data_IF_558203008280
#
_entry.id   IF_558203008280
#
_cell.length_a   1.000
_cell.length_b   1.000
_cell.length_c   1.000
_cell.angle_alpha   90.00
_cell.angle_beta   90.00
_cell.angle_gamma   90.00
#
_symmetry.space_group_name_H-M   'P 1'
#
loop_
_entity.id
_entity.type
_entity.pdbx_description
1 polymer ?
#
# COMPACT_ATOMS: atom_id res chain seq x y z
N UNK A 1 36.48 -21.19 -7.89
CA UNK A 1 35.51 -21.14 -7.21
C UNK A 1 34.65 -19.82 -7.90
N UNK A 2 34.52 -20.12 -9.51
CA UNK A 2 34.21 -18.54 -9.73
C UNK A 2 33.60 -19.12 -11.45
N UNK A 3 33.02 -20.25 -11.33
CA UNK A 3 32.77 -20.99 -12.53
C UNK A 3 30.87 -21.43 -12.40
N UNK A 4 30.19 -21.04 -11.64
CA UNK A 4 28.88 -22.20 -11.47
C UNK A 4 27.64 -20.48 -12.00
N UNK A 5 28.23 -18.98 -11.54
CA UNK A 5 27.13 -18.65 -11.57
C UNK A 5 26.54 -17.74 -12.98
N UNK A 6 27.64 -18.35 -13.96
CA UNK A 6 27.17 -17.82 -15.61
C UNK A 6 25.71 -18.66 -16.40
N UNK A 7 25.91 -19.66 -15.70
CA UNK A 7 25.13 -20.55 -16.26
C UNK A 7 23.50 -20.60 -16.36
N UNK A 8 23.08 -19.85 -15.30
CA UNK A 8 22.09 -19.09 -14.33
C UNK A 8 21.10 -17.98 -15.25
N UNK A 9 21.89 -17.09 -15.72
CA UNK A 9 21.33 -16.02 -16.44
C UNK A 9 21.43 -15.84 -18.08
N UNK A 10 20.51 -16.33 -18.81
CA UNK A 10 19.70 -15.95 -20.13
C UNK A 10 19.36 -14.45 -20.00
N UNK A 11 20.47 -13.33 -20.24
CA UNK A 11 20.34 -11.83 -20.50
C UNK A 11 19.21 -12.04 -21.72
N UNK A 12 18.15 -11.45 -21.81
CA UNK A 12 17.38 -10.90 -22.86
C UNK A 12 17.22 -9.49 -23.32
N UNK A 13 17.84 -8.74 -23.99
CA UNK A 13 17.48 -7.32 -24.35
C UNK A 13 15.96 -7.09 -24.71
N UNK A 14 15.67 -6.63 -23.64
CA UNK A 14 13.79 -5.86 -23.58
C UNK A 14 14.17 -4.49 -23.83
N UNK A 15 14.21 -4.06 -24.89
CA UNK A 15 14.35 -2.14 -24.92
C UNK A 15 15.49 -1.36 -24.47
N UNK A 16 17.02 -2.47 -24.76
CA UNK A 16 17.90 -1.46 -23.83
C UNK A 16 18.35 -1.43 -22.49
N UNK A 17 17.22 -2.25 -22.26
CA UNK A 17 17.73 -2.71 -20.56
C UNK A 17 17.98 -4.38 -20.50
N UNK A 18 19.45 -4.32 -19.17
CA UNK A 18 19.45 -5.77 -19.06
C UNK A 18 18.41 -6.47 -17.89
N UNK A 19 17.49 -7.21 -19.20
CA UNK A 19 16.59 -7.71 -17.63
C UNK A 19 17.23 -9.66 -17.76
N UNK A 20 17.08 -9.73 -16.32
CA UNK A 20 17.69 -11.48 -16.22
C UNK A 20 16.33 -12.35 -16.40
N UNK A 21 16.32 -13.69 -16.78
CA UNK A 21 15.18 -14.48 -16.97
C UNK A 21 15.38 -15.66 -16.35
N UNK A 22 14.86 -16.15 -15.57
CA UNK A 22 15.27 -17.43 -14.79
C UNK A 22 14.23 -18.46 -15.78
N UNK A 23 14.73 -19.73 -15.87
CA UNK A 23 13.46 -20.45 -16.90
C UNK A 23 13.48 -22.04 -16.11
N UNK A 24 12.70 -22.78 -16.16
CA UNK A 24 12.46 -24.05 -15.46
C UNK A 24 13.35 -24.73 -17.08
N UNK A 25 13.44 -26.22 -16.53
CA UNK A 25 14.16 -27.51 -16.77
C UNK A 25 13.34 -27.67 -18.46
N UNK A 26 12.00 -27.13 -18.68
CA UNK A 26 11.40 -26.98 -19.61
C UNK A 26 11.49 -25.33 -20.77
N UNK A 27 12.10 -24.75 -20.56
CA UNK A 27 12.09 -23.58 -20.77
C UNK A 27 11.41 -22.47 -20.85
N UNK A 28 10.94 -22.64 -19.73
CA UNK A 28 9.57 -21.96 -19.89
C UNK A 28 10.31 -20.83 -18.83
N UNK A 29 9.76 -19.63 -18.92
CA UNK A 29 10.11 -18.05 -18.20
C UNK A 29 9.28 -18.10 -16.77
N UNK A 30 10.10 -18.31 -15.76
CA UNK A 30 9.22 -18.41 -14.31
C UNK A 30 9.85 -17.13 -13.77
N UNK A 31 10.74 -16.38 -13.56
CA UNK A 31 11.01 -15.40 -13.19
C UNK A 31 11.41 -14.35 -13.61
N UNK A 32 11.34 -12.73 -14.00
CA UNK A 32 12.38 -11.94 -15.00
C UNK A 32 12.84 -10.61 -13.53
N UNK A 33 14.03 -10.70 -13.85
CA UNK A 33 14.71 -9.89 -13.05
C UNK A 33 15.57 -8.20 -13.71
N UNK A 34 15.26 -7.31 -13.25
CA UNK A 34 15.59 -6.03 -13.83
C UNK A 34 17.40 -5.77 -12.65
N UNK A 35 17.81 -5.15 -13.40
CA UNK A 35 18.95 -4.27 -12.77
C UNK A 35 18.75 -3.33 -12.98
N UNK A 36 17.69 -2.27 -13.30
CA UNK A 36 16.92 -0.71 -13.72
C UNK A 36 16.47 -0.47 -11.87
N UNK A 37 17.11 0.30 -11.20
CA UNK A 37 16.38 0.86 -10.42
C UNK A 37 15.35 2.12 -10.56
N UNK A 38 14.41 1.71 -10.57
CA UNK A 38 13.17 2.46 -10.35
C UNK A 38 12.76 2.98 -9.24
N UNK A 39 12.23 4.36 -9.22
CA UNK A 39 11.61 5.02 -7.87
C UNK A 39 10.59 5.62 -8.68
N UNK A 40 9.10 5.38 -7.71
CA UNK A 40 7.64 5.75 -8.07
C UNK A 40 8.07 6.99 -6.68
N UNK A 41 7.83 8.65 -6.68
CA UNK A 41 7.20 9.36 -5.43
C UNK A 41 5.81 9.74 -6.35
N UNK A 42 5.10 9.27 -4.88
CA UNK A 42 3.60 10.00 -5.29
C UNK A 42 3.74 11.34 -4.47
N UNK A 43 3.13 12.47 -5.27
CA UNK A 43 2.29 13.32 -4.69
C UNK A 43 2.16 13.41 -3.03
N UNK A 44 2.48 14.49 -2.06
CA UNK A 44 2.28 14.57 -1.00
C UNK A 44 0.62 14.55 -1.10
N UNK A 45 -0.58 13.77 -0.06
CA UNK A 45 -1.52 14.63 -0.11
C UNK A 45 -1.90 15.88 0.42
N UNK A 46 -1.53 16.96 0.32
CA UNK A 46 -1.39 18.11 1.10
C UNK A 46 -2.69 18.51 1.00
N UNK A 47 -3.67 18.22 0.24
CA UNK A 47 -4.84 19.06 0.48
C UNK A 47 -5.65 20.08 -0.11
N UNK A 48 -4.30 20.97 -0.94
CA UNK A 48 -3.83 22.32 -1.34
C UNK A 48 -5.35 22.12 -2.82
N UNK A 49 -6.16 23.22 -3.07
CA UNK A 49 -7.36 23.46 -3.51
C UNK A 49 -6.73 23.56 -5.00
N UNK A 50 -5.57 23.67 -5.47
CA UNK A 50 -4.70 23.97 -6.19
C UNK A 50 -4.37 22.45 -7.19
N UNK A 51 -4.52 22.06 -5.52
CA UNK A 51 -3.17 19.89 -6.25
C UNK A 51 -4.12 19.51 -6.51
N UNK A 52 -5.36 19.21 -5.42
CA UNK A 52 -5.88 18.35 -4.94
C UNK A 52 -7.13 17.15 -5.67
N UNK A 53 -6.77 17.87 -7.35
CA UNK A 53 -7.68 17.09 -8.34
C UNK A 53 -6.43 15.82 -9.15
N UNK A 54 -5.25 16.49 -8.67
CA UNK A 54 -4.01 15.44 -9.35
C UNK A 54 -3.82 14.58 -7.86
N UNK A 55 -3.96 15.09 -6.77
CA UNK A 55 -4.25 13.88 -5.74
C UNK A 55 -4.55 12.74 -5.90
N UNK A 56 -6.63 13.23 -6.26
CA UNK A 56 -7.02 12.19 -6.10
C UNK A 56 -7.16 11.02 -7.36
N UNK A 57 -6.55 11.11 -8.31
CA UNK A 57 -5.56 10.35 -8.79
C UNK A 57 -5.09 9.10 -8.59
N UNK A 58 -4.19 9.45 -7.33
CA UNK A 58 -3.43 8.57 -6.11
C UNK A 58 -3.93 7.83 -5.24
N UNK A 59 -4.80 9.16 -4.22
CA UNK A 59 -5.43 8.86 -3.19
C UNK A 59 -6.67 8.53 -3.26
N UNK A 60 -7.64 7.60 -2.28
CA UNK A 60 -9.01 7.99 -2.10
C UNK A 60 -9.27 8.57 -0.77
N UNK A 61 -10.63 8.80 -0.44
CA UNK A 61 -10.60 8.98 0.57
C UNK A 61 -10.08 10.76 0.89
N UNK A 62 -10.04 11.52 -0.01
CA UNK A 62 -9.77 13.19 0.16
C UNK A 62 -10.84 13.89 -0.43
N UNK A 63 -12.03 13.66 -0.32
CA UNK A 63 -13.28 14.60 -0.89
C UNK A 63 -14.24 14.56 0.72
N UNK A 64 -13.90 14.04 1.38
CA UNK A 64 -14.58 14.68 3.13
C UNK A 64 -13.28 15.12 4.07
N UNK A 65 -13.41 15.98 4.93
CA UNK A 65 -12.94 15.88 6.33
C UNK A 65 -11.62 17.36 6.07
N UNK A 66 -11.94 17.95 5.15
CA UNK A 66 -10.64 18.71 4.31
C UNK A 66 -11.29 20.09 5.14
N UNK A 67 -10.60 20.41 6.29
CA UNK A 67 -10.53 21.92 6.88
C UNK A 67 -9.60 22.67 7.05
N UNK A 68 -9.65 24.12 6.81
CA UNK A 68 -8.44 25.22 6.92
C UNK A 68 -8.08 25.27 7.96
N UNK A 69 -6.31 24.93 8.41
CA UNK A 69 -5.71 24.85 9.67
C UNK A 69 -6.17 26.30 10.45
N UNK A 70 -6.57 27.32 9.79
CA UNK A 70 -6.57 28.17 10.29
C UNK A 70 -8.14 28.29 11.17
N UNK A 71 -8.79 27.45 11.20
CA UNK A 71 -9.76 26.95 11.70
C UNK A 71 -9.78 26.82 13.08
N UNK A 72 -8.66 25.45 12.85
CA UNK A 72 -8.08 25.34 14.09
C UNK A 72 -7.21 25.41 15.17
N UNK A 73 -7.98 25.62 16.49
CA UNK A 73 -6.83 26.33 17.14
C UNK A 73 -5.92 25.94 17.83
N UNK A 74 -4.81 26.72 17.77
CA UNK A 74 -3.32 26.24 18.28
C UNK A 74 -2.79 24.79 17.12
N UNK A 75 -3.48 24.63 16.40
CA UNK A 75 -2.94 23.56 15.20
C UNK A 75 -1.47 24.28 15.09
N UNK A 76 -0.20 23.41 15.11
CA UNK A 76 1.21 23.54 15.18
C UNK A 76 1.89 23.89 13.49
N UNK A 77 2.59 24.36 13.24
CA UNK A 77 3.17 24.44 12.11
C UNK A 77 3.38 23.29 11.81
N UNK A 78 3.47 22.88 10.33
CA UNK A 78 3.99 21.99 9.51
C UNK A 78 4.56 22.36 8.57
N UNK A 79 5.88 22.54 8.40
CA UNK A 79 6.55 22.80 7.09
C UNK A 79 6.95 22.00 5.31
N UNK A 80 6.08 20.87 5.20
CA UNK A 80 6.23 19.87 4.92
C UNK A 80 6.52 20.05 3.72
N UNK A 81 4.95 20.54 3.27
CA UNK A 81 4.18 21.19 1.99
C UNK A 81 4.44 22.73 1.85
N UNK A 82 4.39 23.47 1.02
CA UNK A 82 3.94 25.04 0.68
C UNK A 82 3.39 25.86 -0.37
N UNK A 83 1.90 25.57 -0.85
CA UNK A 83 1.41 25.98 0.46
C UNK A 83 1.07 24.86 1.74
N UNK A 84 0.81 24.96 2.63
CA UNK A 84 -0.10 24.25 3.68
C UNK A 84 -1.39 24.61 4.44
N UNK A 85 -2.51 25.04 3.60
CA UNK A 85 -3.44 25.93 4.01
C UNK A 85 -4.57 24.60 4.97
N UNK A 86 -4.71 23.85 4.19
CA UNK A 86 -5.60 22.68 4.64
C UNK A 86 -5.03 21.26 5.07
N UNK A 87 -5.79 20.86 5.71
CA UNK A 87 -5.68 19.21 6.21
C UNK A 87 -6.74 19.00 6.54
N UNK A 88 -6.75 17.07 6.86
CA UNK A 88 -8.00 16.56 6.44
C UNK A 88 -8.33 15.73 8.39
N UNK A 89 -9.29 16.25 8.73
CA UNK A 89 -10.19 16.21 10.03
C UNK A 89 -10.91 14.67 10.02
N UNK A 90 -10.94 13.82 10.91
CA UNK A 90 -11.21 12.58 11.03
C UNK A 90 -11.79 12.26 12.26
N UNK A 91 -12.65 11.62 12.34
CA UNK A 91 -13.81 11.77 13.75
C UNK A 91 -14.45 10.34 13.69
N UNK A 92 -14.54 9.29 14.43
CA UNK A 92 -14.93 7.80 14.45
C UNK A 92 -16.52 7.87 14.38
N UNK A 93 -17.08 8.77 14.47
CA UNK A 93 -18.53 9.10 14.31
C UNK A 93 -19.15 9.72 13.28
N UNK A 94 -18.24 10.21 12.44
CA UNK A 94 -18.13 11.12 10.85
C UNK A 94 -17.09 10.20 9.76
N UNK A 95 -16.16 11.03 9.56
CA UNK A 95 -15.26 10.57 8.75
C UNK A 95 -14.30 9.41 9.51
N UNK A 96 -14.51 8.10 9.84
CA UNK A 96 -12.88 7.35 10.33
C UNK A 96 -11.86 7.45 9.45
N UNK A 97 -11.66 7.34 7.88
CA UNK A 97 -11.13 6.78 6.99
C UNK A 97 -10.93 8.45 6.20
N UNK A 98 -9.24 8.28 6.21
CA UNK A 98 -8.69 9.25 5.35
C UNK A 98 -8.18 9.46 4.26
N UNK A 99 -7.08 10.32 4.02
CA UNK A 99 -6.31 9.86 2.47
C UNK A 99 -5.48 8.41 2.92
N UNK A 100 -5.66 7.93 1.50
CA UNK A 100 -5.03 5.95 1.25
C UNK A 100 -5.02 5.70 -0.15
N UNK A 101 -3.89 5.22 -0.23
CA UNK A 101 -3.22 5.11 -1.56
C UNK A 101 -3.10 3.24 -1.73
N UNK A 102 -3.30 2.61 -2.79
CA UNK A 102 -3.56 1.10 -3.28
C UNK A 102 -2.26 1.52 -4.13
N UNK A 103 -1.46 0.26 -3.64
CA UNK A 103 -0.37 0.16 -4.47
C UNK A 103 -0.11 -1.09 -5.11
N UNK A 104 0.31 -1.64 -5.93
CA UNK A 104 0.99 -2.86 -6.08
C UNK A 104 2.13 -2.96 -6.09
N UNK A 105 2.62 -4.15 -5.24
CA UNK A 105 3.99 -4.37 -4.81
C UNK A 105 4.80 -5.98 -5.20
N UNK A 106 6.02 -6.22 -5.51
CA UNK A 106 6.67 -7.08 -5.95
C UNK A 106 7.48 -7.10 -4.71
N UNK A 107 7.58 -8.97 -4.33
CA UNK A 107 9.00 -9.28 -3.12
C UNK A 107 10.27 -8.52 -3.46
N UNK A 108 11.14 -7.55 -2.55
CA UNK A 108 11.87 -7.18 -2.62
C UNK A 108 12.04 -5.60 -3.18
N UNK A 109 10.63 -5.01 -3.06
CA UNK A 109 9.93 -3.45 -2.80
C UNK A 109 10.30 -3.08 -2.06
N UNK A 110 10.68 -1.67 -0.98
CA UNK A 110 10.53 -1.12 -0.25
C UNK A 110 9.98 0.34 -0.40
N UNK A 111 9.17 0.69 0.69
CA UNK A 111 8.78 1.58 0.76
C UNK A 111 9.11 2.58 1.72
N UNK A 112 8.87 3.92 1.38
CA UNK A 112 8.81 5.39 2.34
C UNK A 112 7.83 5.50 2.43
N UNK A 113 7.22 6.19 3.76
CA UNK A 113 6.15 6.65 4.38
C UNK A 113 6.14 7.93 5.04
N UNK A 114 5.71 8.75 4.42
CA UNK A 114 5.87 9.68 5.25
C UNK A 114 3.90 10.71 5.83
N UNK A 115 3.54 10.98 7.39
CA UNK A 115 2.64 12.00 6.79
C UNK A 115 2.68 12.55 8.76
N UNK A 116 1.55 13.63 8.94
CA UNK A 116 1.61 14.31 10.07
C UNK A 116 0.07 13.86 10.48
N UNK A 117 0.28 13.66 11.93
CA UNK A 117 -0.73 13.57 12.59
C UNK A 117 -1.04 14.90 13.72
N UNK A 118 -1.76 15.37 14.43
CA UNK A 118 -2.36 16.09 15.58
C UNK A 118 -3.53 15.97 16.13
N UNK A 119 -3.36 15.99 17.59
CA UNK A 119 -5.01 16.06 18.61
C UNK A 119 -4.98 16.89 19.40
N UNK A 120 -5.73 17.17 19.77
CA UNK A 120 -6.08 18.25 21.46
C UNK A 120 -7.46 17.32 22.12
N UNK A 121 -6.91 16.68 23.63
CA UNK A 121 -7.78 15.94 23.70
C UNK A 121 -9.07 17.08 24.78
N UNK A 122 -8.50 18.17 25.07
CA UNK A 122 -8.76 19.26 25.86
C UNK A 122 -9.79 19.06 27.09
N UNK A 123 -9.01 17.95 28.03
CA UNK A 123 -9.64 17.31 28.99
C UNK A 123 -10.19 15.66 28.79
N UNK A 124 -10.75 15.74 27.45
CA UNK A 124 -11.50 14.80 27.32
C UNK A 124 -10.70 13.27 27.59
N UNK A 125 -11.40 12.55 28.02
CA UNK A 125 -11.26 10.70 27.61
C UNK A 125 -11.58 10.12 26.34
N UNK A 126 -10.59 9.86 25.50
CA UNK A 126 -10.85 9.05 24.62
C UNK A 126 -12.16 7.78 24.59
N UNK A 127 -13.25 7.93 23.86
CA UNK A 127 -14.09 6.77 24.02
C UNK A 127 -13.51 5.41 23.01
N UNK A 128 -14.35 4.73 23.56
CA UNK A 128 -13.88 3.32 23.01
C UNK A 128 -14.26 3.74 21.41
N UNK A 129 -13.23 2.82 20.40
CA UNK A 129 -12.78 3.05 18.85
C UNK A 129 -14.65 2.58 18.64
N UNK A 130 -15.20 3.33 17.30
CA UNK A 130 -16.03 2.64 16.10
C UNK A 130 -15.17 1.66 15.11
N UNK A 131 -15.39 0.47 14.97
CA UNK A 131 -14.85 -0.42 14.02
C UNK A 131 -14.85 0.28 12.60
N UNK A 132 -13.80 0.48 11.95
CA UNK A 132 -13.37 0.75 10.63
C UNK A 132 -13.45 -0.22 9.64
N UNK A 133 -13.09 -1.62 9.78
CA UNK A 133 -13.62 -2.41 9.31
C UNK A 133 -14.47 -2.41 7.46
N UNK A 134 -15.67 -1.39 8.21
CA UNK A 134 -16.19 -1.82 6.87
C UNK A 134 -15.95 -0.59 5.71
N UNK A 135 -15.39 -0.09 6.25
CA UNK A 135 -14.70 1.50 5.32
C UNK A 135 -13.58 1.08 4.88
N UNK A 136 -12.59 0.36 5.23
CA UNK A 136 -11.40 -0.33 5.09
C UNK A 136 -11.60 -1.28 3.37
N UNK A 137 -12.64 -2.28 4.00
CA UNK A 137 -13.04 -3.35 2.77
C UNK A 137 -13.75 -2.45 2.01
N UNK A 138 -14.20 -1.57 1.91
CA UNK A 138 -15.01 -0.51 0.67
C UNK A 138 -14.38 0.09 -0.03
N UNK A 139 -13.13 0.67 0.79
CA UNK A 139 -11.92 1.29 0.05
C UNK A 139 -10.94 0.13 -0.85
N UNK A 140 -10.83 -1.49 -0.07
CA UNK A 140 -9.60 -1.72 -1.24
C UNK A 140 -10.47 -2.82 -1.95
N UNK A 141 -12.13 -3.24 -1.77
CA UNK A 141 -12.74 -3.03 -2.97
C UNK A 141 -12.61 -1.95 -4.34
N UNK A 142 -13.11 -1.71 -4.04
CA UNK A 142 -13.23 -0.05 -4.98
C UNK A 142 -11.59 0.17 -5.81
N UNK A 143 -10.94 0.44 -5.11
CA UNK A 143 -9.39 0.61 -5.83
C UNK A 143 -8.61 -0.45 -6.19
N UNK A 144 -8.64 -1.55 -6.39
CA UNK A 144 -7.66 -2.47 -6.80
C UNK A 144 -8.06 -2.71 -7.82
N UNK A 145 -7.60 -2.19 -9.17
CA UNK A 145 -7.62 -2.69 -10.59
C UNK A 145 -7.70 -4.10 -11.18
N UNK A 146 -8.78 -4.29 -11.60
CA UNK A 146 -8.87 -5.53 -12.17
C UNK A 146 -9.64 -6.44 -11.25
N UNK A 147 -10.05 -6.28 -10.60
CA UNK A 147 -11.29 -7.27 -9.28
C UNK A 147 -12.17 -7.62 -10.78
N UNK A 148 -13.02 -6.73 -11.11
CA UNK A 148 -13.97 -7.20 -12.02
C UNK A 148 -13.29 -8.34 -13.12
N UNK A 149 -12.18 -8.70 -13.40
CA UNK A 149 -11.83 -9.78 -14.72
C UNK A 149 -11.10 -11.08 -14.54
N UNK A 150 -11.03 -11.61 -13.58
CA UNK A 150 -10.02 -12.82 -13.20
C UNK A 150 -10.29 -13.73 -11.99
N UNK A 151 -9.63 -12.85 -10.83
CA UNK A 151 -9.08 -13.71 -9.71
C UNK A 151 -9.90 -13.47 -8.40
N UNK A 152 -11.12 -12.75 -8.20
CA UNK A 152 -11.82 -12.94 -7.21
C UNK A 152 -13.31 -12.11 -7.30
N UNK A 153 -14.60 -12.83 -6.89
CA UNK A 153 -15.68 -11.53 -6.87
C UNK A 153 -15.35 -10.77 -5.63
N UNK A 154 -16.35 -9.39 -5.92
CA UNK A 154 -16.77 -8.54 -4.75
C UNK A 154 -16.91 -9.07 -3.61
N UNK A 155 -17.85 -10.20 -3.74
CA UNK A 155 -18.42 -11.03 -2.51
C UNK A 155 -17.47 -12.12 -1.96
N UNK A 156 -16.31 -12.51 -3.16
CA UNK A 156 -15.33 -13.71 -2.67
C UNK A 156 -14.40 -12.36 -1.89
N UNK A 157 -13.86 -11.20 -2.35
CA UNK A 157 -13.13 -10.30 -1.20
C UNK A 157 -13.78 -9.91 0.39
N UNK A 158 -15.06 -9.48 -0.13
CA UNK A 158 -15.67 -9.15 1.36
C UNK A 158 -16.39 -9.93 2.10
N UNK A 159 -16.05 -11.03 1.86
CA UNK A 159 -16.95 -11.78 3.00
C UNK A 159 -15.72 -13.17 2.99
N UNK A 160 -14.80 -13.83 1.75
CA UNK A 160 -14.02 -14.72 2.20
C UNK A 160 -12.48 -14.26 2.80
N UNK A 161 -11.37 -13.77 2.29
CA UNK A 161 -10.56 -13.91 2.75
C UNK A 161 -9.83 -12.40 3.41
N UNK A 162 -10.70 -11.59 2.92
CA UNK A 162 -10.01 -9.90 2.73
C UNK A 162 -10.37 -9.48 4.35
N UNK A 163 -12.03 -9.99 4.68
CA UNK A 163 -12.15 -9.29 6.01
C UNK A 163 -11.92 -10.44 7.17
N UNK A 164 -11.37 -11.40 7.01
CA UNK A 164 -10.50 -11.85 7.97
C UNK A 164 -9.08 -11.63 8.32
N UNK A 165 -8.44 -11.07 6.82
CA UNK A 165 -6.89 -11.08 7.13
C UNK A 165 -7.26 -9.27 7.56
N UNK A 166 -8.18 -8.43 7.60
CA UNK A 166 -8.23 -6.79 7.69
C UNK A 166 -8.42 -7.25 9.47
N UNK A 167 -9.81 -8.05 9.63
CA UNK A 167 -9.91 -8.02 10.92
C UNK A 167 -8.50 -8.27 12.08
N UNK A 168 -7.82 -9.60 11.59
CA UNK A 168 -6.86 -9.75 12.25
C UNK A 168 -6.10 -8.17 12.50
N UNK A 169 -5.59 -7.60 11.15
CA UNK A 169 -4.95 -6.59 11.33
C UNK A 169 -4.81 -5.26 12.06
N UNK A 170 -6.30 -5.50 12.56
CA UNK A 170 -6.84 -4.42 13.31
C UNK A 170 -7.09 -5.38 15.19
N UNK A 171 -7.30 -6.42 15.19
CA UNK A 171 -7.09 -7.11 16.17
C UNK A 171 -5.68 -6.98 17.06
N UNK A 172 -4.88 -7.19 15.67
CA UNK A 172 -3.15 -6.72 16.27
C UNK A 172 -2.76 -5.88 17.03
N UNK A 173 -2.88 -4.63 15.99
CA UNK A 173 -2.92 -3.24 16.22
C UNK A 173 -3.85 -2.92 17.32
N UNK A 174 -5.05 -2.80 17.54
CA UNK A 174 -5.41 -2.65 18.99
C UNK A 174 -5.35 -3.06 20.07
N UNK A 175 -4.77 -4.28 20.65
CA UNK A 175 -3.98 -4.89 21.27
C UNK A 175 -2.52 -4.13 21.79
N UNK A 176 -1.84 -3.48 20.87
CA UNK A 176 -0.75 -2.27 21.27
C UNK A 176 -1.23 -0.80 21.44
N UNK A 177 -2.39 -0.35 21.62
CA UNK A 177 -2.96 0.44 21.61
C UNK A 177 -2.83 1.44 22.97
N UNK A 178 -2.26 2.65 22.88
CA UNK A 178 -2.02 3.29 24.30
C UNK A 178 -3.69 4.44 24.24
N UNK A 179 -4.29 3.48 25.10
CA UNK A 179 -5.90 3.95 25.36
C UNK A 179 -5.88 5.53 26.04
N UNK A 180 -4.91 6.16 26.46
CA UNK A 180 -5.57 7.51 26.89
C UNK A 180 -4.97 8.34 25.47
N UNK A 181 -5.14 7.94 24.43
CA UNK A 181 -5.23 8.43 23.03
C UNK A 181 -6.29 7.92 22.34
N UNK A 182 -6.49 9.00 21.51
CA UNK A 182 -7.14 8.67 20.25
C UNK A 182 -7.14 7.41 19.68
N UNK A 183 -8.02 6.33 18.77
CA UNK A 183 -7.25 5.18 18.00
C UNK A 183 -7.38 5.90 16.57
N UNK A 184 -6.35 6.91 16.34
CA UNK A 184 -5.95 7.76 15.25
C UNK A 184 -4.32 7.02 15.01
N UNK A 185 -4.44 6.85 13.44
CA UNK A 185 -3.16 5.66 13.20
C UNK A 185 -3.25 6.10 11.60
N UNK A 186 -1.50 5.92 11.62
CA UNK A 186 -0.83 5.57 10.25
C UNK A 186 -0.76 4.13 10.41
N UNK A 187 -1.54 3.55 8.84
CA UNK A 187 -1.79 2.27 8.96
C UNK A 187 -1.11 1.72 7.45
N UNK A 188 -0.51 0.76 7.33
CA UNK A 188 0.18 -0.19 6.18
C UNK A 188 -0.16 -1.22 6.47
N UNK A 189 -1.04 -1.98 5.11
CA UNK A 189 -1.68 -3.06 5.22
C UNK A 189 -0.88 -3.75 3.98
N UNK A 190 -0.30 -4.81 4.23
CA UNK A 190 0.74 -5.48 3.07
C UNK A 190 -0.98 -7.24 2.44
N UNK A 191 -0.80 -6.81 1.53
CA UNK A 191 -1.79 -8.39 1.08
C UNK A 191 -0.82 -8.95 0.13
N UNK A 192 -0.60 -10.11 0.57
CA UNK A 192 -0.35 -11.15 -1.07
C UNK A 192 -1.45 -11.54 -2.05
N UNK A 193 -0.82 -11.56 -2.82
CA UNK A 193 -2.04 -12.41 -4.50
C UNK A 193 -3.49 -12.90 -4.02
N UNK A 194 -3.54 -13.73 -3.12
CA UNK A 194 -4.59 -14.18 -2.59
C UNK A 194 -5.65 -13.11 -1.62
N UNK A 195 -4.83 -12.15 -1.55
CA UNK A 195 -5.38 -11.19 -0.32
C UNK A 195 -5.22 -11.86 1.10
N UNK A 196 -4.48 -12.56 1.11
CA UNK A 196 -3.91 -12.93 3.04
C UNK A 196 -3.23 -11.29 3.42
N UNK A 197 -3.45 -11.12 4.37
CA UNK A 197 -2.51 -9.86 5.56
C UNK A 197 -1.37 -10.92 5.54
N UNK A 198 -0.10 -9.85 5.28
CA UNK A 198 1.29 -10.20 5.35
C UNK A 198 1.84 -9.26 6.61
N UNK A 199 2.13 -10.29 7.48
CA UNK A 199 2.59 -9.77 9.01
C UNK A 199 3.54 -10.07 9.36
N UNK A 200 5.07 -9.60 10.00
CA UNK A 200 5.91 -10.17 10.35
C UNK A 200 6.65 -9.23 11.13
N UNK A 201 7.26 -9.95 12.09
CA UNK A 201 7.69 -9.37 13.61
C UNK A 201 9.09 -8.63 12.71
N UNK A 202 9.61 -8.55 12.08
CA UNK A 202 11.28 -8.30 11.73
C UNK A 202 11.04 -7.04 11.21
N UNK A 203 9.86 -6.07 11.21
CA UNK A 203 10.23 -4.50 10.67
C UNK A 203 9.87 -4.48 9.14
N UNK A 204 9.27 -5.75 8.25
CA UNK A 204 8.55 -5.62 7.34
C UNK A 204 7.12 -5.61 7.34
N UNK A 205 6.74 -6.04 6.24
CA UNK A 205 5.12 -5.54 5.27
C UNK A 205 4.60 -4.72 6.53
N UNK A 206 3.46 -5.30 6.72
CA UNK A 206 2.61 -4.77 7.30
C UNK A 206 2.78 -3.74 8.74
N UNK A 207 2.19 -2.45 9.11
CA UNK A 207 3.32 -1.58 9.90
C UNK A 207 1.85 -0.85 10.39
N UNK A 208 1.58 -0.62 11.46
CA UNK A 208 0.76 0.69 12.52
C UNK A 208 1.57 1.75 13.44
N UNK A 209 1.18 2.53 12.81
CA UNK A 209 1.80 3.52 14.59
C UNK A 209 0.46 4.48 14.89
N UNK A 210 0.47 4.60 16.25
CA UNK A 210 -0.74 5.34 16.33
C UNK A 210 -0.03 7.16 16.65
N UNK A 211 -1.03 7.94 16.73
CA UNK A 211 -0.35 9.14 16.81
C UNK A 211 -0.25 9.79 18.05
N UNK A 212 0.56 11.06 18.17
CA UNK A 212 1.68 11.13 19.78
C UNK A 212 0.74 11.80 20.33
N UNK A 213 1.29 12.41 21.41
CA UNK A 213 0.90 12.89 22.42
C UNK A 213 -0.08 13.84 22.15
N UNK A 214 -1.35 13.93 23.04
CA UNK A 214 -2.45 14.99 23.06
C UNK A 214 -1.51 16.65 22.42
N UNK A 215 -1.93 17.46 21.70
CA UNK A 215 -0.87 18.62 21.54
C UNK A 215 0.31 18.84 21.03
N UNK A 216 0.55 17.66 20.29
CA UNK A 216 2.10 17.39 20.20
C UNK A 216 1.61 16.90 18.29
N UNK A 217 2.55 17.97 17.37
CA UNK A 217 2.70 17.08 16.07
C UNK A 217 3.43 16.01 16.08
N UNK A 218 3.02 15.20 15.40
CA UNK A 218 3.60 14.22 15.25
C UNK A 218 3.64 13.14 13.72
N UNK A 219 4.73 13.44 13.62
CA UNK A 219 5.75 12.96 11.71
C UNK A 219 5.66 11.76 12.19
N UNK A 220 5.06 10.61 10.94
CA UNK A 220 5.17 9.73 10.92
C UNK A 220 6.83 9.71 9.86
N UNK A 221 7.46 8.77 9.69
CA UNK A 221 8.48 8.85 9.03
C UNK A 221 9.17 7.60 8.47
N UNK A 222 8.41 6.76 8.34
CA UNK A 222 8.63 5.18 7.60
C UNK A 222 9.54 5.36 6.73
N UNK A 223 10.97 4.39 6.69
CA UNK A 223 12.21 4.51 5.85
C UNK A 223 12.31 2.88 5.51
N UNK A 224 12.44 2.70 3.61
CA UNK A 224 13.21 1.66 3.62
C UNK A 224 12.08 0.22 4.35
N UNK A 225 10.91 0.40 4.47
CA UNK A 225 10.24 -0.93 4.64
C UNK A 225 9.90 -2.11 3.23
N UNK A 226 10.80 -3.08 3.93
CA UNK A 226 10.86 -3.95 2.58
C UNK A 226 9.63 -4.52 2.51
N UNK A 227 8.95 -4.86 1.14
CA UNK A 227 8.16 -5.91 1.09
C UNK A 227 8.19 -7.25 0.61
N UNK A 228 8.08 -8.72 1.53
CA UNK A 228 8.85 -10.22 1.25
C UNK A 228 7.71 -10.64 0.61
N UNK A 229 6.15 -10.15 -0.36
CA UNK A 229 5.61 -11.49 -0.90
C UNK A 229 4.49 -10.18 -2.02
N UNK A 230 4.57 -10.56 -3.09
CA UNK A 230 4.00 -9.91 -4.51
C UNK A 230 2.69 -10.13 -3.77
N UNK A 231 1.85 -8.50 -4.13
CA UNK A 231 0.60 -8.94 -3.75
C UNK A 231 0.49 -6.86 -4.04
N UNK A 232 -0.52 -6.60 -2.98
CA UNK A 232 -1.11 -5.08 -2.98
C UNK A 232 -0.29 -4.75 -1.34
N UNK A 233 -0.21 -3.33 -1.40
CA UNK A 233 0.11 -2.65 -0.23
C UNK A 233 -1.19 -1.33 0.03
N UNK A 234 -2.32 -1.54 1.18
CA UNK A 234 -2.57 -0.04 1.41
C UNK A 234 -2.06 0.49 2.38
N UNK A 235 -1.97 2.39 2.21
CA UNK A 235 -1.30 2.90 3.17
C UNK A 235 -2.70 3.88 3.66
N UNK A 236 -3.15 4.13 5.13
CA UNK A 236 -3.73 5.15 4.86
C UNK A 236 -4.01 5.72 6.42
N UNK A 237 -4.23 7.18 6.69
CA UNK A 237 -4.84 7.16 7.94
C UNK A 237 -5.78 6.81 8.37
N UNK A 238 -6.30 7.24 9.41
CA UNK A 238 -7.54 6.78 10.36
C UNK A 238 -8.20 7.46 11.75
N UNK A 239 -9.09 7.62 12.03
CA UNK A 239 -9.36 7.76 13.51
C UNK A 239 -10.64 7.20 13.79
N UNK A 240 -10.41 6.57 14.60
CA UNK A 240 -11.52 5.42 14.89
C UNK A 240 -13.01 5.78 16.34
N UNK A 241 -11.73 7.18 17.36
CA UNK A 241 -12.53 7.48 18.13
C UNK A 241 -13.78 8.61 17.93
N UNK A 242 -14.49 8.54 18.69
CA UNK A 242 -16.17 9.22 18.05
C UNK A 242 -16.03 10.40 18.26
N UNK A 243 -15.15 10.98 19.62
CA UNK A 243 -15.26 11.96 20.33
C UNK A 243 -14.28 13.18 20.29
N UNK A 244 -13.46 12.38 19.52
CA UNK A 244 -12.14 13.39 19.43
C UNK A 244 -11.09 13.79 18.18
N UNK A 245 -11.49 14.70 17.34
CA UNK A 245 -10.90 14.81 16.42
C UNK A 245 -9.36 14.85 16.14
N UNK A 246 -9.26 14.08 15.08
CA UNK A 246 -7.51 13.73 15.17
C UNK A 246 -7.70 14.69 13.38
N UNK A 247 -6.34 15.09 13.26
CA UNK A 247 -6.42 15.71 11.88
C UNK A 247 -4.77 15.25 11.17
N UNK A 248 -5.01 14.81 10.22
CA UNK A 248 -4.14 14.20 8.88
C UNK A 248 -3.83 15.36 8.32
N UNK A 249 -2.29 14.91 7.64
CA UNK A 249 -2.12 15.84 6.46
C UNK A 249 -0.68 14.99 6.09
N UNK A 250 -0.87 15.70 4.84
CA UNK A 250 1.17 15.12 3.83
C UNK A 250 1.74 13.51 4.50
N UNK A 251 0.20 13.12 3.66
CA UNK A 251 0.34 11.93 3.37
C UNK A 251 1.10 11.30 2.19
N UNK A 252 2.44 11.33 2.27
CA UNK A 252 2.90 10.92 1.11
C UNK A 252 3.27 9.28 0.86
N UNK A 253 3.91 8.24 -0.09
CA UNK A 253 4.22 7.46 -0.50
C UNK A 253 5.44 7.51 -1.27
N UNK A 254 6.66 6.66 -0.89
CA UNK A 254 7.60 6.59 -1.97
C UNK A 254 7.88 5.06 -2.53
N UNK A 255 7.46 4.33 -3.54
CA UNK A 255 7.86 3.26 -3.72
C UNK A 255 8.90 3.03 -4.79
N UNK A 256 9.93 2.71 -3.99
CA UNK A 256 11.44 1.65 -4.42
C UNK A 256 11.15 0.09 -5.06
N UNK A 257 10.84 0.28 -6.23
CA UNK A 257 10.99 -1.10 -7.02
C UNK A 257 12.24 -1.90 -6.49
N UNK A 258 11.88 -3.27 -6.30
CA UNK A 258 13.04 -3.95 -6.51
C UNK A 258 13.28 -4.63 -7.95
N UNK A 259 13.94 -5.78 -7.95
CA UNK A 259 14.60 -6.47 -9.04
C UNK A 259 13.89 -7.08 -9.82
N UNK A 260 12.56 -7.89 -9.17
CA UNK A 260 11.40 -8.41 -9.41
C UNK A 260 10.59 -7.64 -10.44
N UNK A 261 10.55 -8.24 -11.79
CA UNK A 261 9.53 -7.58 -12.64
C UNK A 261 8.29 -8.52 -12.88
N UNK A 262 8.33 -9.92 -13.07
CA UNK A 262 7.32 -10.63 -13.19
C UNK A 262 7.82 -12.36 -12.75
N UNK A 263 6.64 -12.83 -12.17
CA UNK A 263 6.80 -14.13 -11.30
C UNK A 263 6.01 -15.09 -12.19
N UNK A 264 5.85 -16.08 -12.88
CA UNK A 264 5.07 -16.80 -13.71
C UNK A 264 5.06 -18.01 -13.12
N UNK A 265 3.74 -18.63 -12.95
CA UNK A 265 3.87 -20.10 -12.72
C UNK A 265 2.63 -20.65 -14.14
N UNK A 266 2.86 -21.97 -14.24
CA UNK A 266 1.85 -22.40 -15.27
C UNK A 266 1.99 -23.94 -15.15
N UNK A 267 0.59 -24.61 -15.50
CA UNK A 267 -0.11 -25.79 -15.37
C UNK A 267 0.55 -26.68 -15.99
N UNK A 268 1.15 -28.02 -16.53
CA UNK A 268 1.76 -28.96 -16.99
C UNK A 268 1.31 -28.56 -18.82
N UNK A 269 -0.08 -27.82 -19.18
CA UNK A 269 -0.05 -27.55 -20.62
C UNK A 269 0.31 -26.24 -20.93
N UNK A 270 1.54 -25.38 -20.23
CA UNK A 270 1.67 -23.98 -20.59
C UNK A 270 0.52 -22.78 -19.99
N UNK A 271 -0.78 -23.40 -19.53
CA UNK A 271 -1.77 -22.11 -19.37
C UNK A 271 -1.36 -21.47 -17.79
N UNK A 272 -1.21 -20.20 -17.69
CA UNK A 272 -0.16 -19.29 -17.33
C UNK A 272 -1.50 -19.59 -15.35
N UNK A 273 -0.93 -19.86 -14.30
CA UNK A 273 -1.72 -19.80 -13.00
C UNK A 273 -2.02 -18.55 -12.73
N UNK A 274 -2.86 -17.65 -13.28
CA UNK A 274 -2.88 -16.40 -12.57
C UNK A 274 -3.64 -15.73 -11.48
N UNK A 275 -4.04 -16.66 -10.50
CA UNK A 275 -4.02 -17.05 -9.01
C UNK A 275 -2.72 -16.60 -8.33
N UNK A 276 -1.35 -17.27 -8.90
CA UNK A 276 -0.22 -17.22 -7.85
C UNK A 276 1.26 -16.54 -9.22
N UNK A 277 0.27 -16.18 -10.30
CA UNK A 277 1.90 -15.39 -10.95
C UNK A 277 1.10 -13.74 -10.44
N UNK A 278 2.18 -13.05 -10.70
CA UNK A 278 2.36 -12.12 -10.52
C UNK A 278 3.61 -10.97 -11.17
N UNK A 279 3.13 -9.85 -11.32
CA UNK A 279 3.47 -8.92 -12.58
C UNK A 279 3.71 -7.25 -11.87
N UNK A 280 4.71 -6.40 -11.89
CA UNK A 280 5.10 -5.40 -11.71
C UNK A 280 4.29 -4.48 -11.92
N UNK A 281 3.38 -3.54 -11.54
CA UNK A 281 2.63 -2.16 -12.12
C UNK A 281 3.88 -1.66 -13.33
N UNK A 282 2.88 -1.65 -14.83
CA UNK A 282 3.76 -0.64 -15.34
C UNK A 282 4.59 -1.18 -16.21
N UNK A 283 4.91 -2.48 -15.85
CA UNK A 283 6.10 -3.36 -16.66
C UNK A 283 5.54 -3.63 -18.07
N UNK A 284 6.95 -3.45 -18.82
CA UNK A 284 6.37 -3.96 -20.00
C UNK A 284 5.76 -5.80 -19.83
N UNK A 285 5.18 -6.36 -20.82
CA UNK A 285 4.49 -7.63 -20.72
C UNK A 285 6.00 -8.72 -20.91
N UNK A 286 5.99 -9.72 -20.93
CA UNK A 286 6.79 -10.50 -21.87
C UNK A 286 6.11 -11.48 -22.49
N UNK A 287 6.55 -11.46 -23.92
CA UNK A 287 5.94 -12.09 -24.46
C UNK A 287 6.30 -13.52 -24.63
N UNK A 288 7.05 -14.10 -24.36
CA UNK A 288 8.52 -15.69 -24.43
C UNK A 288 7.94 -15.68 -22.88
N UNK A 289 6.72 -16.24 -22.31
CA UNK A 289 6.48 -16.85 -21.46
C UNK A 289 6.44 -18.34 -21.50
N UNK A 290 6.00 -19.49 -22.13
CA UNK A 290 5.77 -20.92 -21.93
C UNK A 290 6.54 -21.61 -23.23
N UNK A 291 7.40 -22.54 -23.13
CA UNK A 291 8.04 -23.22 -24.05
C UNK A 291 8.84 -21.94 -25.31
N UNK A 292 9.85 -21.20 -24.75
CA UNK A 292 10.45 -20.28 -25.37
C UNK A 292 10.04 -19.45 -26.46
N UNK A 293 8.51 -19.20 -25.78
CA UNK A 293 8.27 -18.25 -26.88
C UNK A 293 7.34 -18.86 -28.29
N UNK A 294 6.99 -20.29 -27.77
CA UNK A 294 5.53 -20.68 -28.73
C UNK A 294 4.70 -19.88 -28.60
N UNK A 295 3.86 -19.50 -29.85
CA UNK A 295 2.61 -18.94 -30.17
C UNK A 295 1.92 -18.90 -29.79
N UNK A 296 1.37 -19.98 -29.01
CA UNK A 296 -0.18 -20.41 -28.22
C UNK A 296 -0.24 -19.65 -27.18
N UNK A 297 0.43 -18.61 -26.50
CA UNK A 297 0.06 -17.51 -25.71
C UNK A 297 -0.33 -15.87 -25.91
N UNK A 298 -0.11 -15.76 -27.71
CA UNK A 298 -0.63 -14.89 -28.06
C UNK A 298 -2.24 -14.62 -28.89
N UNK A 299 -3.12 -15.43 -28.59
CA UNK A 299 -4.51 -15.54 -29.14
C UNK A 299 -5.45 -15.17 -28.18
#
# INVERSE_FOLDING_TARGET
MKKNEEVFLNKVFLNEVDDAVNKDHLGNTRIVLTDQLQTDAYPPASLEQAGIANEKIFYSGLDNGIVNKNTVAAYPNDPYTNPNDFIQKLRGDNVKIGAGILLKVMSGDKLNVHASAWYKLNGATPDPPLSPLPDILFSLINGIPGISGNKLTAAQLGNGVLNPSVANFLNTRDATANNNRPRAWLNIIVFDEQMNMVMTNDGKNSYFEQAGATNVLKVFNITNREITKNGYVYIYVSNETPTIDAYFDNLQATHIRGPLIEEEHYYGFGLGMSGISSQAAGSLENKRKFNKGSELQNK
#
